data_IF_365872885853
#
_entry.id   IF_365872885853
#
_cell.length_a   1.000
_cell.length_b   1.000
_cell.length_c   1.000
_cell.angle_alpha   90.00
_cell.angle_beta   90.00
_cell.angle_gamma   90.00
#
_symmetry.space_group_name_H-M   'P 1'
#
loop_
_entity.id
_entity.type
_entity.pdbx_description
1 polymer ?
#
# COMPACT_ATOMS: atom_id res chain seq x y z
N UNK A 1 11.38 -21.00 2.81
CA UNK A 1 10.86 -20.02 2.58
C UNK A 1 9.92 -19.14 1.90
N UNK A 2 8.99 -18.55 2.17
CA UNK A 2 7.56 -17.99 1.51
C UNK A 2 8.00 -16.93 0.36
N UNK A 3 7.91 -17.03 -0.81
CA UNK A 3 8.84 -16.13 -2.06
C UNK A 3 7.29 -15.73 -2.74
N UNK A 4 5.98 -15.99 -2.51
CA UNK A 4 4.58 -15.92 -2.64
C UNK A 4 3.44 -15.38 -2.11
N UNK A 5 2.67 -14.75 -1.65
CA UNK A 5 1.82 -14.21 -0.79
C UNK A 5 0.41 -14.18 -1.44
N UNK A 6 -0.30 -14.30 -1.87
CA UNK A 6 -1.93 -14.25 -2.23
C UNK A 6 -3.18 -14.36 -0.88
N UNK A 7 -3.29 -12.92 -0.90
CA UNK A 7 -4.32 -12.76 0.57
C UNK A 7 -5.67 -12.18 -0.21
N UNK A 8 -7.17 -12.32 0.50
CA UNK A 8 -8.15 -12.01 0.13
C UNK A 8 -8.58 -11.87 1.66
N UNK A 9 -8.23 -10.11 1.79
CA UNK A 9 -9.04 -9.85 3.50
C UNK A 9 -10.45 -9.21 3.22
N UNK A 10 -11.05 -9.16 4.06
CA UNK A 10 -12.78 -8.76 4.22
C UNK A 10 -12.88 -7.61 5.58
N UNK A 11 -13.46 -6.89 5.82
CA UNK A 11 -13.87 -5.70 7.52
C UNK A 11 -15.17 -5.95 7.11
N UNK A 12 -15.41 -6.26 8.85
CA UNK A 12 -17.35 -5.84 9.61
C UNK A 12 -17.81 -5.13 8.04
N UNK A 13 -17.22 -3.93 7.63
CA UNK A 13 -18.02 -3.23 7.21
C UNK A 13 -17.90 -3.67 5.29
N UNK A 14 -17.53 -4.88 5.33
CA UNK A 14 -17.47 -5.42 3.97
C UNK A 14 -16.57 -4.84 2.74
N UNK A 15 -15.77 -4.41 3.01
CA UNK A 15 -14.70 -3.48 2.33
C UNK A 15 -13.61 -4.61 2.21
N UNK A 16 -12.87 -4.98 0.97
CA UNK A 16 -12.55 -6.38 0.67
C UNK A 16 -11.51 -5.34 0.11
N UNK A 17 -9.95 -6.28 0.25
CA UNK A 17 -8.40 -5.85 -0.13
C UNK A 17 -8.19 -7.15 -0.91
N UNK A 18 -7.51 -7.25 -1.94
CA UNK A 18 -7.03 -8.18 -2.35
C UNK A 18 -5.45 -7.89 -2.32
N UNK A 19 -4.45 -8.72 -1.63
CA UNK A 19 -2.93 -8.17 -2.10
C UNK A 19 -2.26 -9.61 -2.71
N UNK A 20 -1.35 -9.05 -3.57
CA UNK A 20 -0.44 -10.29 -3.94
C UNK A 20 0.90 -9.85 -3.53
N UNK A 21 2.07 -10.35 -2.93
CA UNK A 21 3.63 -9.87 -3.09
C UNK A 21 4.01 -11.31 -3.00
N UNK A 22 5.02 -10.96 -3.81
CA UNK A 22 6.00 -11.85 -4.76
C UNK A 22 7.31 -11.05 -4.43
N UNK A 23 8.42 -12.64 -4.81
CA UNK A 23 9.86 -12.33 -4.69
C UNK A 23 10.23 -12.80 -6.18
N UNK A 24 9.22 -13.67 -7.14
CA UNK A 24 9.51 -14.23 -7.88
C UNK A 24 9.45 -13.51 -9.43
N UNK A 25 8.68 -12.48 -9.17
CA UNK A 25 8.58 -11.31 -10.37
C UNK A 25 9.99 -11.35 -10.98
N UNK A 26 9.91 -10.95 -12.55
CA UNK A 26 10.58 -10.67 -12.96
C UNK A 26 11.01 -9.62 -12.96
N UNK A 27 10.75 -8.43 -12.92
CA UNK A 27 10.67 -7.29 -12.62
C UNK A 27 10.13 -6.33 -11.81
N UNK A 28 10.50 -5.43 -10.79
CA UNK A 28 9.94 -4.91 -9.26
C UNK A 28 8.91 -4.28 -9.94
N UNK A 29 7.81 -4.38 -9.42
CA UNK A 29 6.34 -3.98 -9.80
C UNK A 29 5.82 -3.36 -8.71
N UNK A 30 5.02 -2.05 -8.29
CA UNK A 30 4.52 -1.98 -7.44
C UNK A 30 2.81 -1.02 -8.11
N UNK A 31 1.98 -1.22 -7.79
CA UNK A 31 0.71 -0.74 -7.89
C UNK A 31 -0.67 -1.08 -6.71
N UNK A 32 -1.09 -0.10 -6.33
CA UNK A 32 -2.19 0.03 -5.11
C UNK A 32 -3.40 1.15 -6.16
N UNK A 33 -4.64 0.09 -6.08
CA UNK A 33 -5.47 0.67 -6.65
C UNK A 33 -6.54 0.58 -5.33
N UNK A 34 -7.29 2.15 -5.18
CA UNK A 34 -8.14 1.93 -4.04
C UNK A 34 -10.00 2.27 -4.81
N UNK A 35 -10.89 1.41 -4.64
CA UNK A 35 -12.13 1.79 -5.75
C UNK A 35 -12.84 2.04 -4.72
N UNK A 36 -13.29 3.39 -4.92
CA UNK A 36 -14.81 3.90 -4.13
C UNK A 36 -16.21 3.83 -4.71
N UNK A 37 -16.72 4.60 -4.42
CA UNK A 37 -18.37 4.32 -4.94
C UNK A 37 -18.51 5.42 -6.56
N UNK A 38 -17.77 6.59 -6.47
CA UNK A 38 -17.64 7.64 -7.35
C UNK A 38 -16.19 7.52 -8.20
N UNK A 39 -15.19 7.18 -7.76
CA UNK A 39 -14.26 7.37 -8.08
C UNK A 39 -13.15 6.19 -7.59
N UNK A 40 -11.97 5.92 -8.48
CA UNK A 40 -10.77 5.24 -8.02
C UNK A 40 -9.25 6.00 -8.01
N UNK A 41 -8.79 5.61 -7.33
CA UNK A 41 -7.35 5.91 -7.02
C UNK A 41 -6.62 5.04 -7.58
N UNK A 42 -5.08 4.81 -8.49
CA UNK A 42 -4.18 4.11 -8.53
C UNK A 42 -2.74 5.00 -8.45
N UNK A 43 -2.29 4.01 -7.52
CA UNK A 43 -0.79 4.61 -7.71
C UNK A 43 0.18 3.43 -8.41
N UNK A 44 0.63 3.69 -8.92
CA UNK A 44 2.06 3.01 -9.74
C UNK A 44 3.52 3.38 -9.13
N UNK A 45 4.60 2.51 -9.52
CA UNK A 45 5.62 2.74 -9.06
C UNK A 45 5.62 2.82 -7.37
N UNK A 46 6.99 2.73 -6.92
CA UNK A 46 7.52 3.35 -5.61
C UNK A 46 9.52 3.40 -5.61
N UNK A 47 9.52 4.45 -6.71
CA UNK A 47 11.26 5.21 -7.11
C UNK A 47 11.47 3.78 -6.52
N UNK A 48 12.87 4.30 -7.57
CA UNK A 48 13.81 3.57 -7.39
C UNK A 48 13.75 2.24 -8.82
N UNK A 49 14.17 0.94 -8.47
CA UNK A 49 13.84 -0.17 -9.47
C UNK A 49 12.18 -0.28 -9.76
N UNK A 50 11.34 0.32 -9.24
CA UNK A 50 9.76 0.03 -8.93
C UNK A 50 9.07 1.02 -10.15
N UNK A 51 10.42 2.51 -10.97
CA UNK A 51 9.82 3.13 -11.86
C UNK A 51 9.58 4.31 -11.25
N UNK A 52 8.75 5.48 -11.85
CA UNK A 52 8.03 6.80 -11.39
C UNK A 52 7.02 6.34 -10.87
N UNK A 53 6.78 7.08 -9.71
CA UNK A 53 5.58 7.40 -9.05
C UNK A 53 4.90 8.01 -9.72
N UNK A 54 3.43 7.46 -9.76
CA UNK A 54 2.10 8.18 -10.46
C UNK A 54 0.81 7.68 -9.39
N UNK A 55 0.01 9.24 -9.45
CA UNK A 55 -1.05 8.58 -8.47
C UNK A 55 -2.11 9.23 -9.95
N UNK A 56 -3.26 8.12 -9.85
CA UNK A 56 -3.90 8.50 -11.21
C UNK A 56 -5.12 9.00 -10.42
N UNK A 57 -6.00 9.75 -10.75
CA UNK A 57 -7.40 9.70 -10.19
C UNK A 57 -8.52 9.79 -11.51
N UNK A 58 -9.19 8.72 -10.92
CA UNK A 58 -10.22 8.47 -12.22
C UNK A 58 -11.73 8.87 -11.64
N UNK A 59 -12.26 10.25 -11.87
CA UNK A 59 -13.66 10.62 -11.20
C UNK A 59 -14.73 9.74 -12.55
N UNK A 60 -15.41 9.42 -11.82
CA UNK A 60 -16.42 9.00 -12.57
C UNK A 60 -17.89 9.81 -12.94
N UNK A 61 -18.60 9.88 -13.93
CA UNK A 61 -19.20 10.63 -14.34
C UNK A 61 -20.69 10.27 -14.32
N UNK A 62 -21.70 11.16 -13.76
CA UNK A 62 -22.84 10.72 -13.88
C UNK A 62 -23.20 9.59 -15.45
N UNK A 63 -22.67 10.46 -16.34
CA UNK A 63 -22.93 9.77 -17.81
C UNK A 63 -22.50 8.83 -18.44
N UNK A 64 -22.66 7.31 -18.97
CA UNK A 64 -21.82 6.14 -18.84
C UNK A 64 -20.79 6.68 -19.76
N UNK A 65 -19.74 6.62 -19.82
CA UNK A 65 -18.37 6.96 -20.75
C UNK A 65 -17.24 6.58 -19.91
N UNK A 66 -15.87 6.65 -20.63
CA UNK A 66 -14.68 7.43 -19.62
C UNK A 66 -14.64 8.61 -18.76
N UNK A 67 -13.91 7.66 -17.50
CA UNK A 67 -13.79 8.89 -16.21
C UNK A 67 -12.92 9.93 -16.84
N UNK A 68 -13.45 11.29 -15.77
CA UNK A 68 -12.04 12.15 -16.13
C UNK A 68 -11.42 11.70 -15.46
N UNK A 69 -9.33 12.07 -15.86
CA UNK A 69 -8.69 11.01 -15.50
C UNK A 69 -7.76 12.39 -14.69
N UNK A 70 -7.00 12.25 -14.17
CA UNK A 70 -5.85 13.25 -13.38
C UNK A 70 -4.75 12.44 -13.04
N UNK A 71 -3.56 12.93 -14.04
CA UNK A 71 -2.70 12.17 -13.57
C UNK A 71 -1.67 12.91 -12.68
N UNK A 72 -0.63 12.57 -11.88
CA UNK A 72 -0.12 13.17 -11.52
C UNK A 72 1.52 12.39 -11.08
N UNK A 73 2.78 12.72 -11.86
CA UNK A 73 3.81 12.25 -11.94
C UNK A 73 5.03 12.99 -11.12
N UNK A 74 5.81 11.85 -9.94
CA UNK A 74 6.35 11.94 -9.17
C UNK A 74 8.27 12.24 -9.92
N UNK A 75 8.79 12.25 -10.88
CA UNK A 75 10.08 11.92 -11.15
C UNK A 75 10.96 12.52 -11.06
N UNK A 76 11.14 12.81 -9.46
CA UNK A 76 12.23 12.98 -8.25
C UNK A 76 12.46 11.91 -7.96
N UNK A 77 13.99 12.37 -7.42
CA UNK A 77 14.68 10.58 -6.82
C UNK A 77 13.91 10.55 -5.37
N UNK A 78 13.87 9.19 -4.80
CA UNK A 78 13.81 8.76 -3.76
C UNK A 78 13.91 9.20 -2.47
N UNK A 79 13.51 10.15 -1.91
CA UNK A 79 13.85 10.61 0.07
C UNK A 79 13.15 10.37 0.96
N UNK A 80 12.44 9.28 0.66
CA UNK A 80 10.99 9.16 1.86
C UNK A 80 11.29 8.82 3.08
N UNK A 81 13.32 7.88 3.54
CA UNK A 81 13.80 7.94 4.58
C UNK A 81 13.66 9.12 5.09
N UNK A 82 14.35 10.25 4.41
CA UNK A 82 14.83 11.75 4.98
C UNK A 82 13.47 12.39 5.67
N UNK A 83 12.48 11.87 4.66
CA UNK A 83 10.66 12.94 5.18
C UNK A 83 10.90 11.88 6.56
N UNK A 84 10.43 10.50 6.25
CA UNK A 84 10.26 9.95 7.40
C UNK A 84 11.40 10.24 8.53
N UNK A 85 12.33 10.64 8.85
CA UNK A 85 13.51 10.45 10.24
C UNK A 85 13.46 11.99 10.37
N UNK A 86 12.94 13.31 9.42
CA UNK A 86 12.36 13.82 9.68
C UNK A 86 11.41 14.72 10.86
N UNK A 87 9.84 13.65 9.93
CA UNK A 87 8.76 13.88 11.13
C UNK A 87 9.29 12.65 12.34
N UNK A 88 9.93 11.68 12.78
CA UNK A 88 10.20 11.50 13.77
C UNK A 88 11.31 12.10 14.78
N UNK A 89 11.68 13.00 14.14
CA UNK A 89 12.48 14.28 15.07
C UNK A 89 11.52 14.80 15.59
N UNK A 90 10.43 15.61 14.82
CA UNK A 90 9.39 16.51 14.66
C UNK A 90 8.63 15.73 15.93
N UNK A 91 8.49 14.52 16.02
CA UNK A 91 7.52 14.19 16.70
C UNK A 91 8.30 14.32 18.02
N UNK A 92 9.51 13.53 18.35
CA UNK A 92 10.12 13.75 19.69
C UNK A 92 10.08 15.54 20.35
N UNK A 93 10.13 16.22 18.94
CA UNK A 93 10.51 17.62 19.74
C UNK A 93 9.33 18.22 20.33
N UNK A 94 7.82 18.29 19.14
CA UNK A 94 6.69 18.90 19.05
C UNK A 94 5.98 17.40 20.08
N UNK A 95 6.55 16.76 20.95
CA UNK A 95 5.85 15.86 21.97
C UNK A 95 4.80 15.18 21.20
N UNK A 96 4.42 14.80 19.48
CA UNK A 96 3.43 14.52 18.75
C UNK A 96 3.38 12.97 19.06
N UNK A 97 1.92 12.65 19.15
CA UNK A 97 1.62 11.22 18.86
C UNK A 97 2.08 11.37 17.36
N UNK A 98 2.88 9.96 17.10
CA UNK A 98 3.35 9.41 15.59
C UNK A 98 2.06 9.27 14.97
N UNK A 99 1.86 9.11 13.46
CA UNK A 99 0.76 9.06 12.88
C UNK A 99 0.85 7.67 11.79
N UNK A 100 1.77 6.98 12.50
CA UNK A 100 1.94 5.58 12.55
C UNK A 100 2.74 5.19 13.50
N UNK A 101 2.18 4.18 14.30
CA UNK A 101 2.87 3.85 15.71
C UNK A 101 2.51 2.32 16.00
N UNK A 102 3.55 2.05 17.31
CA UNK A 102 3.71 0.62 17.71
C UNK A 102 2.18 0.03 17.17
N UNK A 103 0.99 0.49 17.74
CA UNK A 103 0.07 -0.26 18.08
C UNK A 103 -0.64 -0.63 16.54
N UNK A 104 0.02 0.32 15.44
CA UNK A 104 -0.61 0.19 13.91
C UNK A 104 0.35 -0.79 13.62
N UNK A 105 1.76 -0.94 13.57
CA UNK A 105 2.81 -2.31 13.83
C UNK A 105 2.37 -3.33 14.19
N UNK A 106 1.73 -3.25 15.16
CA UNK A 106 1.28 -4.65 16.19
C UNK A 106 0.13 -5.07 15.05
N UNK A 107 -0.55 -4.35 14.62
CA UNK A 107 -1.82 -4.80 14.08
C UNK A 107 -1.47 -5.47 12.57
N UNK A 108 -0.64 -4.78 11.54
CA UNK A 108 -0.44 -5.01 10.79
C UNK A 108 0.30 -6.63 10.75
N UNK A 109 1.22 -7.05 11.77
CA UNK A 109 1.75 -8.55 12.19
C UNK A 109 1.07 -9.25 12.59
N UNK A 110 -0.34 -8.90 13.28
CA UNK A 110 -1.18 -9.65 13.96
C UNK A 110 -2.42 -10.15 12.49
N UNK A 111 -2.18 -9.54 11.20
CA UNK A 111 -2.66 -9.76 10.30
C UNK A 111 -1.65 -10.81 10.04
N UNK A 112 -0.70 -10.61 9.31
CA UNK A 112 0.75 -11.43 8.93
C UNK A 112 0.44 -12.68 9.60
N UNK A 113 0.47 -13.01 10.93
CA UNK A 113 0.47 -14.28 12.11
C UNK A 113 -0.99 -15.16 11.31
N UNK A 114 -2.34 -14.20 11.25
CA UNK A 114 -3.56 -14.62 10.97
C UNK A 114 -3.53 -15.31 9.59
N UNK A 115 -2.75 -14.79 8.44
CA UNK A 115 -2.56 -15.39 7.41
C UNK A 115 -2.16 -16.86 7.54
N UNK A 116 -0.63 -16.29 7.79
CA UNK A 116 0.37 -18.03 8.39
C UNK A 116 -0.77 -19.08 9.03
N UNK A 117 -1.15 -18.30 9.65
CA UNK A 117 -2.32 -19.66 10.71
C UNK A 117 -3.11 -20.16 9.91
N UNK A 118 -3.97 -18.90 9.14
CA UNK A 118 -5.24 -19.78 8.41
C UNK A 118 -4.34 -20.75 6.81
N UNK A 119 -3.50 -20.10 6.46
CA UNK A 119 -3.04 -20.64 5.09
C UNK A 119 -2.56 -22.29 5.53
N UNK A 120 -2.24 -22.67 6.69
CA UNK A 120 -1.58 -23.85 7.28
C UNK A 120 0.35 -23.96 7.25
N UNK A 121 0.44 -22.44 6.01
CA UNK A 121 1.88 -22.29 6.37
C UNK A 121 2.72 -22.66 7.75
N UNK A 122 4.02 -23.52 8.04
CA UNK A 122 4.49 -23.75 8.92
C UNK A 122 5.61 -23.02 8.65
N UNK A 123 6.38 -22.40 9.16
CA UNK A 123 7.74 -20.68 9.18
C UNK A 123 8.52 -21.58 10.17
N UNK A 124 8.18 -22.84 10.76
CA UNK A 124 9.24 -23.60 11.78
C UNK A 124 9.83 -24.41 11.05
N UNK A 125 9.20 -25.09 9.71
CA UNK A 125 9.41 -26.59 9.01
C UNK A 125 11.07 -26.10 8.73
#
# INVERSE_FOLDING_TARGET
>A
MDDNGFMLLKTSKLQTAFLHVSCTEWKNLFSLEIYGRNAKLHIEGLGGSYGVEKLTFYKMLPEMGPPDTTIWEYPRGDNSWAIEFSEFLDDIRLKRTPSANLYDARAALTVVEKIYKDSGYDYHA
#
